data_IF_435339165838
#
_entry.id   IF_435339165838
#
_cell.length_a   1.000
_cell.length_b   1.000
_cell.length_c   1.000
_cell.angle_alpha   90.00
_cell.angle_beta   90.00
_cell.angle_gamma   90.00
#
_symmetry.space_group_name_H-M   'P 1'
#
loop_
_entity.id
_entity.type
_entity.pdbx_description
1 polymer ?
#
# COMPACT_ATOMS: atom_id res chain seq x y z
N UNK A 1 -24.51 7.34 11.52
CA UNK A 1 -23.99 7.83 11.27
C UNK A 1 -23.08 7.39 12.70
N UNK A 2 -21.85 6.44 11.95
CA UNK A 2 -20.76 5.97 13.03
C UNK A 2 -19.73 6.14 12.19
N UNK A 3 -18.66 7.35 12.84
CA UNK A 3 -17.46 7.88 12.58
C UNK A 3 -16.22 7.19 13.93
N UNK A 4 -16.18 6.45 13.60
CA UNK A 4 -15.37 5.15 14.28
C UNK A 4 -13.84 5.77 13.77
N UNK A 5 -13.01 6.69 14.05
CA UNK A 5 -11.99 7.38 13.90
C UNK A 5 -10.95 6.81 15.34
N UNK A 6 -10.37 5.81 15.56
CA UNK A 6 -9.25 5.25 16.12
C UNK A 6 -7.61 6.30 15.75
N UNK A 7 -7.51 7.22 17.05
CA UNK A 7 -6.06 7.50 16.35
C UNK A 7 -5.19 6.54 16.25
N UNK A 8 -4.22 6.58 15.09
CA UNK A 8 -3.54 5.80 15.16
C UNK A 8 -3.92 4.40 14.21
N UNK A 9 -5.28 4.73 12.94
CA UNK A 9 -5.83 3.35 12.55
C UNK A 9 -4.97 2.34 11.66
N UNK A 10 -4.81 1.05 11.85
CA UNK A 10 -4.71 -0.02 11.34
C UNK A 10 -5.56 -0.06 10.41
N UNK A 11 -6.31 0.63 9.77
CA UNK A 11 -7.54 0.04 8.82
C UNK A 11 -7.01 0.85 7.56
N UNK A 12 -7.44 0.12 6.65
CA UNK A 12 -7.07 -0.32 5.06
C UNK A 12 -7.57 1.34 4.26
N UNK A 13 -7.58 1.93 4.92
CA UNK A 13 -7.94 3.11 4.35
C UNK A 13 -6.90 4.02 4.68
N UNK A 14 -6.38 4.08 5.76
CA UNK A 14 -5.42 4.88 6.46
C UNK A 14 -3.67 3.91 5.76
N UNK A 15 -3.60 2.80 5.78
CA UNK A 15 -2.65 2.36 4.87
C UNK A 15 -2.42 2.38 3.23
N UNK A 16 -3.47 2.42 2.83
CA UNK A 16 -3.97 3.09 1.44
C UNK A 16 -3.33 4.25 1.06
N UNK A 17 -3.73 5.56 2.04
CA UNK A 17 -3.34 6.74 2.16
C UNK A 17 -1.47 6.96 2.06
N UNK A 18 -1.28 6.48 3.57
CA UNK A 18 0.13 6.15 3.35
C UNK A 18 0.97 5.65 2.48
N UNK A 19 0.83 4.36 2.00
CA UNK A 19 1.05 4.29 0.64
C UNK A 19 0.85 4.73 -0.32
N UNK A 20 0.38 5.97 -0.87
CA UNK A 20 -0.19 6.60 -1.96
C UNK A 20 0.83 8.06 -2.12
N UNK A 21 0.64 8.33 -0.26
CA UNK A 21 1.91 9.29 -0.04
C UNK A 21 3.08 9.28 -0.02
N UNK A 22 3.80 8.25 0.55
CA UNK A 22 4.81 7.71 -0.34
C UNK A 22 5.12 7.10 -1.33
N UNK A 23 4.60 6.71 -2.25
CA UNK A 23 4.88 6.36 -3.81
C UNK A 23 5.11 8.33 -4.61
N UNK A 24 3.83 9.41 -4.29
CA UNK A 24 3.93 10.05 -4.61
C UNK A 24 5.03 10.76 -4.06
N UNK A 25 5.76 11.05 -3.72
CA UNK A 25 6.52 11.89 -2.36
C UNK A 25 7.97 10.91 -3.41
N UNK A 26 8.32 9.56 -2.95
CA UNK A 26 9.74 8.92 -2.85
C UNK A 26 9.65 8.37 -4.41
N UNK A 27 8.38 8.54 -4.98
CA UNK A 27 8.89 7.19 -6.56
C UNK A 27 8.35 8.53 -7.54
N UNK A 28 7.55 8.75 -7.64
CA UNK A 28 6.75 9.43 -8.75
C UNK A 28 7.15 11.05 -9.25
N UNK A 29 7.63 10.99 -10.75
CA UNK A 29 7.95 12.17 -11.03
C UNK A 29 7.09 13.01 -11.33
N UNK A 30 7.53 14.71 -11.44
CA UNK A 30 6.32 15.48 -11.67
C UNK A 30 5.61 15.05 -12.81
N UNK A 31 4.39 15.09 -13.06
CA UNK A 31 3.42 14.53 -14.10
C UNK A 31 1.94 14.09 -13.72
N UNK A 32 1.59 13.21 -13.03
CA UNK A 32 0.41 12.75 -12.68
C UNK A 32 0.71 11.91 -10.87
N UNK A 33 -0.10 12.31 -10.16
CA UNK A 33 -0.06 12.00 -8.49
C UNK A 33 -0.90 10.68 -8.90
N UNK A 34 -0.12 9.49 -7.94
CA UNK A 34 -0.90 8.67 -8.26
C UNK A 34 -2.01 8.47 -7.26
N UNK A 35 -3.54 7.67 -7.67
CA UNK A 35 -4.75 7.93 -6.48
C UNK A 35 -4.34 6.02 -6.42
N UNK A 36 -5.26 5.86 -4.93
CA UNK A 36 -5.21 4.63 -4.38
C UNK A 36 -6.24 3.25 -5.37
N UNK A 37 -6.75 3.38 -6.05
CA UNK A 37 -7.29 2.72 -7.06
C UNK A 37 -6.13 2.85 -8.00
N UNK A 38 -5.56 3.98 -8.32
CA UNK A 38 -4.41 3.21 -9.83
C UNK A 38 -3.63 2.48 -9.57
N UNK A 39 -3.45 1.28 -10.45
CA UNK A 39 -2.76 0.53 -11.11
C UNK A 39 -1.35 0.76 -11.39
N UNK A 40 -0.49 0.00 -10.37
CA UNK A 40 0.96 0.25 -9.78
C UNK A 40 1.88 0.58 -11.32
N UNK A 41 1.47 -0.44 -12.33
CA UNK A 41 2.11 -1.38 -13.48
C UNK A 41 1.52 -0.31 -14.58
N UNK A 42 0.46 0.35 -14.98
CA UNK A 42 0.19 1.45 -15.72
C UNK A 42 0.37 2.35 -15.19
N UNK A 43 0.81 2.93 -13.82
CA UNK A 43 1.60 4.17 -13.83
C UNK A 43 2.85 4.10 -13.52
N UNK A 44 3.33 3.05 -14.28
CA UNK A 44 5.20 3.21 -14.49
C UNK A 44 5.87 2.40 -12.90
N UNK A 45 5.22 2.02 -11.99
CA UNK A 45 6.00 1.38 -11.01
C UNK A 45 6.11 -0.16 -11.47
N UNK A 46 7.69 0.12 -11.19
CA UNK A 46 8.55 -0.90 -11.96
C UNK A 46 8.81 -1.88 -10.51
N UNK A 47 9.79 -3.15 -10.89
CA UNK A 47 9.48 -4.27 -9.51
C UNK A 47 10.97 -3.22 -8.42
N UNK A 48 11.46 -2.54 -8.94
CA UNK A 48 12.73 -1.82 -7.67
C UNK A 48 12.02 -0.97 -7.34
N UNK A 49 10.63 -0.19 -7.68
CA UNK A 49 10.03 0.69 -7.10
C UNK A 49 9.12 0.19 -6.04
N UNK A 50 8.46 -1.51 -6.62
CA UNK A 50 7.73 -2.15 -5.90
C UNK A 50 8.43 -2.77 -4.34
N UNK A 51 9.34 -3.05 -4.85
CA UNK A 51 10.46 -3.46 -3.62
C UNK A 51 10.33 -2.50 -2.63
N UNK A 52 11.01 -0.72 -2.72
CA UNK A 52 10.85 0.16 -2.09
C UNK A 52 9.52 0.26 -1.18
N UNK A 53 8.24 0.03 -2.02
CA UNK A 53 6.58 -0.13 -1.19
C UNK A 53 6.94 -0.69 -0.18
N UNK A 54 7.35 -2.09 -0.26
CA UNK A 54 7.56 -3.01 0.26
C UNK A 54 8.11 -3.15 1.40
N UNK A 55 9.27 -2.40 1.27
CA UNK A 55 9.89 -2.21 2.55
C UNK A 55 9.51 -0.82 3.37
N UNK A 56 8.69 -0.15 2.91
CA UNK A 56 8.03 1.19 3.25
C UNK A 56 6.78 0.19 4.45
N UNK A 57 6.34 -0.48 3.81
CA UNK A 57 5.00 -1.47 4.31
C UNK A 57 5.78 -1.78 6.42
N UNK A 58 6.90 -2.84 5.33
CA UNK A 58 7.69 -3.25 6.64
C UNK A 58 8.13 -2.31 7.64
N UNK A 59 8.60 -0.86 7.13
CA UNK A 59 9.12 0.27 8.13
C UNK A 59 7.73 0.90 9.04
N UNK A 60 7.06 1.01 8.08
CA UNK A 60 5.75 1.82 8.96
C UNK A 60 5.00 0.78 9.78
N UNK A 61 4.54 -0.01 9.19
CA UNK A 61 3.39 -0.95 9.37
C UNK A 61 4.12 -1.99 10.74
N UNK A 62 5.07 -2.36 10.62
CA UNK A 62 5.64 -3.16 11.22
C UNK A 62 5.13 -5.21 10.24
N UNK A 63 5.20 -5.25 9.07
CA UNK A 63 4.05 -5.74 8.36
C UNK A 63 5.31 -6.67 7.17
N UNK A 64 5.64 -7.77 7.39
CA UNK A 64 6.56 -8.53 6.36
C UNK A 64 5.24 -9.26 5.01
N UNK A 65 5.51 -9.04 3.96
CA UNK A 65 4.97 -9.92 2.96
C UNK A 65 5.24 -11.27 2.75
N UNK A 66 4.99 -12.44 2.66
CA UNK A 66 5.75 -13.84 2.41
C UNK A 66 5.60 -13.92 0.80
N UNK A 67 6.76 -14.14 0.34
CA UNK A 67 6.93 -14.64 -1.26
C UNK A 67 5.78 -15.11 -1.91
N UNK A 68 5.11 -16.20 -1.05
CA UNK A 68 3.99 -17.05 -1.39
C UNK A 68 2.57 -15.82 -1.74
N UNK A 69 2.58 -14.85 -1.03
CA UNK A 69 1.37 -13.49 -1.17
C UNK A 69 2.06 -12.52 -1.99
N UNK A 70 3.35 -12.85 -2.86
CA UNK A 70 3.63 -11.50 -3.68
C UNK A 70 2.99 -11.60 -5.43
N UNK A 71 1.28 -11.55 -5.02
CA UNK A 71 0.84 -11.69 -6.61
C UNK A 71 -0.04 -10.97 -6.80
N UNK A 72 -0.29 -10.80 -8.16
CA UNK A 72 -0.79 -9.41 -9.48
C UNK A 72 -1.72 -8.91 -8.10
N UNK A 73 -2.74 -9.94 -7.65
CA UNK A 73 -4.24 -9.43 -7.19
C UNK A 73 -3.51 -8.71 -5.91
N UNK A 74 -2.72 -8.82 -5.09
CA UNK A 74 -2.31 -8.10 -3.65
C UNK A 74 -1.37 -6.90 -3.83
N UNK A 75 -1.02 -6.75 -5.20
CA UNK A 75 0.12 -6.06 -5.34
C UNK A 75 -0.60 -4.89 -6.94
N UNK A 76 -2.11 -5.09 -7.19
CA UNK A 76 -2.20 -4.44 -8.05
C UNK A 76 -2.23 -2.64 -7.78
N UNK A 77 -2.93 -1.90 -6.82
CA UNK A 77 -3.08 -0.57 -6.86
C UNK A 77 -2.22 -0.85 -5.00
N UNK A 78 -2.84 0.68 -4.50
CA UNK A 78 -2.33 1.20 -3.04
C UNK A 78 -3.37 0.55 -2.44
N UNK A 79 -4.72 0.46 -2.27
CA UNK A 79 -5.60 -0.13 -1.67
C UNK A 79 -5.72 -1.60 -1.89
N UNK A 80 -5.50 -2.20 -3.30
CA UNK A 80 -5.12 -3.39 -2.82
C UNK A 80 -4.39 -4.22 -1.72
N UNK A 81 -3.01 -3.42 -1.75
CA UNK A 81 -2.06 -4.01 -1.13
C UNK A 81 -2.89 -3.37 0.56
N UNK A 82 -3.05 -2.56 0.73
CA UNK A 82 -3.74 -2.50 2.07
C UNK A 82 -4.72 -3.20 2.53
N UNK A 83 -5.73 -3.79 1.77
CA UNK A 83 -6.64 -4.70 1.92
C UNK A 83 -5.86 -6.04 2.16
N UNK A 84 -4.93 -6.73 1.74
CA UNK A 84 -4.15 -7.47 2.28
C UNK A 84 -3.68 -7.72 3.09
N UNK A 85 -2.98 -6.59 3.91
CA UNK A 85 -2.13 -6.80 4.86
C UNK A 85 -3.12 -6.87 5.72
N UNK A 86 -4.18 -5.64 6.16
CA UNK A 86 -5.19 -5.38 7.44
C UNK A 86 -5.93 -7.18 7.42
N UNK A 87 -6.55 -7.63 5.68
CA UNK A 87 -7.01 -9.24 6.17
C UNK A 87 -5.77 -10.23 6.82
N UNK A 88 -4.35 -10.22 6.68
CA UNK A 88 -3.55 -10.75 6.80
C UNK A 88 -3.28 -10.78 8.52
N UNK A 89 -3.13 -9.47 9.01
CA UNK A 89 -3.02 -8.97 10.41
C UNK A 89 -4.36 -9.23 10.90
N UNK A 90 -5.53 -9.47 10.21
CA UNK A 90 -6.99 -9.54 11.74
C UNK A 90 -7.04 -11.36 11.80
N UNK A 91 -5.69 -11.91 10.99
CA UNK A 91 -5.67 -14.15 10.92
C UNK A 91 -4.91 -14.36 12.05
N UNK A 92 -4.05 -13.18 12.74
CA UNK A 92 -3.26 -13.34 13.58
C UNK A 92 -3.58 -13.48 14.79
#
# INVERSE_FOLDING_TARGET
MSTGHSPAGTDHESIAHALTVFVNANIMARGRALQPDDDFERMGIDSMALLKILLFVEAEFGFWMPDEDLVAENLTSPRALARYICRRRGRS
#
